data_IF_125938826560
#
_entry.id   IF_125938826560
#
_cell.length_a   1.000
_cell.length_b   1.000
_cell.length_c   1.000
_cell.angle_alpha   90.00
_cell.angle_beta   90.00
_cell.angle_gamma   90.00
#
_symmetry.space_group_name_H-M   'P 1'
#
loop_
_entity.id
_entity.type
_entity.pdbx_description
1 polymer ?
#
# COMPACT_ATOMS: atom_id res chain seq x y z
N UNK A 1 15.23 18.82 -17.98
CA UNK A 1 14.49 18.41 -17.97
C UNK A 1 13.46 17.98 -17.72
N UNK A 2 13.44 18.07 -17.55
CA UNK A 2 12.73 17.62 -17.31
C UNK A 2 11.95 17.39 -16.91
N UNK A 3 11.71 17.86 -16.53
CA UNK A 3 11.26 17.72 -15.87
C UNK A 3 10.13 17.86 -16.00
N UNK A 4 10.12 17.74 -15.85
CA UNK A 4 9.37 16.96 -15.57
C UNK A 4 8.35 16.87 -15.28
N UNK A 5 8.75 16.92 -15.56
CA UNK A 5 7.77 16.51 -15.20
C UNK A 5 7.03 15.65 -14.72
N UNK A 6 7.14 15.80 -14.41
CA UNK A 6 6.35 15.05 -14.17
C UNK A 6 5.81 15.28 -13.63
N UNK A 7 6.45 15.09 -13.23
CA UNK A 7 5.26 14.92 -12.77
C UNK A 7 4.71 14.72 -12.43
N UNK A 8 4.12 15.00 -12.71
CA UNK A 8 3.29 14.75 -12.29
C UNK A 8 3.04 13.77 -11.95
N UNK A 9 3.08 13.66 -12.10
CA UNK A 9 2.44 12.93 -11.25
C UNK A 9 1.84 11.57 -10.95
N UNK A 10 2.66 11.17 -11.71
CA UNK A 10 1.29 10.72 -11.38
C UNK A 10 1.91 9.12 -10.19
N UNK A 11 0.53 9.34 -9.86
CA UNK A 11 0.79 8.52 -8.78
C UNK A 11 0.87 6.98 -8.68
N UNK A 12 0.64 6.64 -9.86
CA UNK A 12 0.92 4.94 -10.45
C UNK A 12 2.61 5.20 -10.35
N UNK A 13 3.75 5.90 -10.07
CA UNK A 13 5.00 5.68 -9.85
C UNK A 13 5.36 5.00 -8.65
N UNK A 14 6.00 4.19 -8.25
CA UNK A 14 6.45 3.33 -7.58
C UNK A 14 7.15 4.54 -6.53
N UNK A 15 6.91 4.31 -5.34
CA UNK A 15 7.70 5.38 -4.17
C UNK A 15 8.22 4.00 -3.56
N UNK A 16 9.59 4.84 -3.39
CA UNK A 16 10.84 3.54 -2.51
C UNK A 16 10.28 3.96 -1.07
N UNK A 17 9.63 3.40 -0.37
CA UNK A 17 8.79 3.26 1.12
C UNK A 17 8.48 1.97 1.52
N UNK A 18 8.70 2.06 3.20
CA UNK A 18 8.33 0.54 3.78
C UNK A 18 6.84 0.89 4.31
N UNK A 19 6.45 2.13 4.24
CA UNK A 19 5.31 2.51 5.02
C UNK A 19 4.31 3.09 4.21
N UNK A 20 2.93 2.87 4.74
CA UNK A 20 1.84 2.93 3.93
C UNK A 20 0.86 3.70 4.58
N UNK A 21 0.27 4.71 4.01
CA UNK A 21 -0.48 5.50 5.13
C UNK A 21 -2.34 5.36 4.45
N UNK A 22 -2.97 5.16 5.34
CA UNK A 22 -4.77 5.48 4.94
C UNK A 22 -5.14 6.13 5.51
N UNK A 23 -5.03 7.62 4.69
CA UNK A 23 -5.65 9.01 5.22
C UNK A 23 -7.28 8.97 5.25
N UNK A 24 -7.71 10.07 5.87
CA UNK A 24 -9.16 10.41 6.20
C UNK A 24 -9.80 9.54 4.57
N UNK A 25 -9.55 9.74 3.50
CA UNK A 25 -10.13 8.95 2.31
C UNK A 25 -9.67 7.67 2.31
N UNK A 26 -10.58 6.82 1.92
CA UNK A 26 -10.56 5.70 1.35
C UNK A 26 -9.15 5.28 0.34
N UNK A 27 -8.01 5.47 0.23
CA UNK A 27 -6.94 5.15 -0.52
C UNK A 27 -5.60 4.73 0.54
N UNK A 28 -4.84 4.12 -0.51
CA UNK A 28 -3.22 3.93 -0.03
C UNK A 28 -2.32 4.65 -0.26
N UNK A 29 -1.52 5.16 0.35
CA UNK A 29 -0.57 6.26 0.11
C UNK A 29 0.49 5.87 0.65
N UNK A 30 1.86 5.49 -0.26
CA UNK A 30 1.33 5.67 -1.94
C UNK A 30 0.71 4.58 -2.23
N UNK A 31 0.09 4.38 -3.43
CA UNK A 31 -0.90 3.46 -4.46
C UNK A 31 0.46 2.34 -4.78
N UNK A 32 1.73 2.97 -5.03
CA UNK A 32 2.64 1.80 -5.40
C UNK A 32 3.58 2.32 -4.20
N UNK A 33 3.58 1.35 -3.44
CA UNK A 33 5.49 1.36 -3.09
C UNK A 33 6.71 0.20 -3.18
N UNK A 34 7.75 0.89 -3.53
CA UNK A 34 8.78 0.02 -3.67
C UNK A 34 9.58 -0.26 -2.57
N UNK A 35 9.95 -1.71 -2.07
CA UNK A 35 10.70 -1.92 -1.20
C UNK A 35 11.46 -3.08 -1.95
N UNK A 36 12.96 -3.64 -0.70
CA UNK A 36 13.70 -4.78 -0.90
C UNK A 36 13.14 -5.10 -0.30
N UNK A 37 13.99 -7.03 -0.68
CA UNK A 37 13.58 -8.30 -0.19
C UNK A 37 14.26 -8.48 1.12
N UNK A 38 13.03 -9.03 1.72
CA UNK A 38 13.18 -8.64 3.34
C UNK A 38 12.52 -7.31 4.31
N UNK A 39 12.38 -6.84 3.53
CA UNK A 39 11.66 -5.37 4.49
C UNK A 39 9.76 -5.56 4.94
N UNK A 40 9.70 -5.15 5.81
CA UNK A 40 8.62 -5.28 7.08
C UNK A 40 7.78 -3.72 6.56
N UNK A 41 6.84 -3.75 5.49
CA UNK A 41 5.76 -3.19 5.13
C UNK A 41 5.08 -2.90 6.24
N UNK A 42 4.31 -1.87 6.29
CA UNK A 42 3.61 -1.51 7.59
C UNK A 42 2.66 0.05 7.00
N UNK A 43 1.42 -0.62 7.01
CA UNK A 43 0.25 0.42 7.07
C UNK A 43 -0.47 0.49 8.34
N UNK A 44 -0.77 2.34 8.27
CA UNK A 44 -0.68 2.93 9.34
C UNK A 44 -2.29 3.64 9.07
N UNK A 45 -3.00 3.04 9.71
CA UNK A 45 -4.28 3.90 9.08
C UNK A 45 -5.32 4.85 10.75
N UNK A 46 -4.68 6.27 9.40
CA UNK A 46 -4.79 7.31 10.07
C UNK A 46 -6.10 7.73 10.06
N UNK A 47 -7.63 7.04 9.23
CA UNK A 47 -8.71 8.06 9.50
C UNK A 47 -9.15 6.90 10.37
N UNK A 48 -10.93 7.48 10.08
CA UNK A 48 -11.71 7.19 11.37
C UNK A 48 -12.77 5.68 11.25
N UNK A 49 -12.25 5.51 9.78
CA UNK A 49 -12.82 3.94 9.55
C UNK A 49 -11.81 2.94 9.77
N UNK A 50 -12.88 1.74 10.10
CA UNK A 50 -11.43 0.36 9.73
C UNK A 50 -11.61 0.26 8.43
N UNK A 51 -10.09 -0.29 8.11
CA UNK A 51 -10.08 -1.25 6.43
C UNK A 51 -9.31 -2.24 6.41
N UNK A 52 -9.01 -3.21 5.50
CA UNK A 52 -8.56 -3.78 5.23
C UNK A 52 -7.11 -4.07 4.21
N UNK A 53 -6.36 -4.84 4.84
CA UNK A 53 -5.03 -5.46 3.74
C UNK A 53 -5.08 -6.42 2.96
N UNK A 54 -5.79 -7.07 2.02
CA UNK A 54 -5.99 -8.10 1.79
C UNK A 54 -5.76 -8.49 0.57
N UNK A 55 -4.54 -9.14 0.46
CA UNK A 55 -3.66 -9.35 -0.89
C UNK A 55 -4.51 -10.06 -1.80
N UNK A 56 -4.43 -10.00 -3.06
CA UNK A 56 -5.47 -10.66 -4.17
C UNK A 56 -4.75 -11.86 -4.30
N UNK A 57 -3.69 -12.53 -4.06
CA UNK A 57 -2.85 -13.69 -4.35
C UNK A 57 -3.98 -14.49 -3.12
N UNK A 58 -4.16 -13.89 -2.00
CA UNK A 58 -4.80 -14.73 -0.98
C UNK A 58 -3.64 -15.12 0.37
N UNK A 59 -2.64 -14.10 -0.09
CA UNK A 59 -1.52 -14.53 0.92
C UNK A 59 -1.33 -13.58 2.25
N UNK A 60 -2.28 -12.83 2.48
CA UNK A 60 -1.99 -12.10 3.87
C UNK A 60 -3.48 -10.98 3.73
N UNK A 61 -4.31 -11.45 4.98
CA UNK A 61 -5.80 -10.69 5.01
C UNK A 61 -5.77 -10.17 6.07
N UNK A 62 -5.47 -9.09 6.74
CA UNK A 62 -5.69 -8.12 7.82
C UNK A 62 -6.47 -7.05 7.74
N UNK A 63 -7.25 -6.89 8.94
CA UNK A 63 -7.87 -5.49 9.55
C UNK A 63 -7.40 -5.22 9.95
N UNK A 64 -7.45 -3.31 9.78
CA UNK A 64 -6.41 -2.47 9.98
C UNK A 64 -7.24 -1.43 10.68
N UNK A 65 -7.54 -1.93 12.04
CA UNK A 65 -8.54 -0.67 12.86
C UNK A 65 -7.94 0.30 13.02
N UNK A 66 -8.99 1.59 13.02
CA UNK A 66 -8.99 3.21 12.86
C UNK A 66 -7.96 3.24 13.75
N UNK A 67 -6.75 4.74 13.40
CA UNK A 67 -5.81 4.27 14.61
C UNK A 67 -4.42 3.15 14.56
N UNK A 68 -4.95 2.04 13.80
CA UNK A 68 -3.73 1.10 14.35
C UNK A 68 -2.97 0.73 12.98
N UNK A 69 -2.16 -0.37 12.99
CA UNK A 69 -1.28 -0.75 11.92
C UNK A 69 -0.97 -2.56 11.78
N UNK A 70 -0.66 -2.41 10.80
CA UNK A 70 -0.11 -3.85 10.67
C UNK A 70 1.22 -3.88 9.40
N UNK A 71 1.80 -4.91 10.00
CA UNK A 71 3.00 -4.99 8.69
C UNK A 71 3.11 -6.33 8.61
N UNK A 72 3.45 -6.82 7.23
CA UNK A 72 4.11 -7.65 6.87
C UNK A 72 5.88 -7.43 6.27
N UNK A 73 6.23 -8.92 6.26
CA UNK A 73 7.46 -8.97 5.71
C UNK A 73 7.24 -9.57 4.51
N UNK A 74 7.90 -9.30 3.35
CA UNK A 74 8.32 -9.90 2.17
C UNK A 74 9.40 -10.56 1.76
N UNK A 75 9.46 -11.66 1.39
CA UNK A 75 10.80 -12.21 1.44
C UNK A 75 11.25 -12.92 0.37
N UNK A 76 10.17 -12.46 -1.18
CA UNK A 76 10.46 -13.20 -2.35
C UNK A 76 10.20 -12.03 -3.58
N UNK A 77 10.78 -11.38 -4.18
CA UNK A 77 10.51 -10.39 -4.93
C UNK A 77 9.41 -10.83 -6.13
N UNK A 78 8.53 -9.85 -6.09
CA UNK A 78 7.47 -9.87 -7.08
C UNK A 78 6.80 -8.53 -6.81
N UNK A 79 5.47 -8.62 -7.77
CA UNK A 79 4.68 -7.24 -7.98
C UNK A 79 3.24 -8.27 -6.98
N UNK A 80 2.68 -7.57 -6.00
CA UNK A 80 1.69 -7.73 -5.20
C UNK A 80 0.96 -7.04 -5.12
N UNK A 81 -0.45 -7.10 -5.70
CA UNK A 81 -1.47 -6.27 -5.26
C UNK A 81 -2.47 -6.57 -4.13
N UNK A 82 -3.04 -5.98 -4.00
CA UNK A 82 -3.98 -5.92 -2.83
C UNK A 82 -5.08 -4.80 -2.85
N UNK A 83 -5.74 -4.46 -1.44
CA UNK A 83 -7.06 -4.19 -1.80
C UNK A 83 -7.79 -3.57 -0.35
N UNK A 84 -8.81 -2.96 -0.18
CA UNK A 84 -9.62 -2.89 1.05
C UNK A 84 -10.57 -3.52 0.63
N UNK A 85 -10.96 -5.13 1.24
CA UNK A 85 -12.57 -5.90 1.01
C UNK A 85 -13.55 -5.20 1.83
N UNK A 86 -13.66 -3.98 2.42
CA UNK A 86 -14.77 -3.48 2.84
C UNK A 86 -14.95 -2.41 2.09
N UNK A 87 -14.13 -1.45 0.97
CA UNK A 87 -14.51 -0.31 0.14
C UNK A 87 -13.71 -0.70 -1.16
N UNK A 88 -14.51 -2.05 -1.86
CA UNK A 88 -14.12 -1.97 -3.48
C UNK A 88 -15.03 -1.12 -3.93
N UNK A 89 -14.46 -1.27 -5.45
CA UNK A 89 -13.39 -0.93 -6.24
C UNK A 89 -12.15 -0.50 -6.25
N UNK A 90 -12.49 0.60 -5.49
CA UNK A 90 -11.02 1.79 -5.36
C UNK A 90 -10.41 1.95 -4.35
N UNK A 91 -10.69 1.43 -3.01
CA UNK A 91 -9.59 1.29 -2.52
C UNK A 91 -8.11 0.21 -2.44
N UNK A 92 -7.65 0.25 -3.76
CA UNK A 92 -6.21 -0.90 -4.13
C UNK A 92 -4.90 -0.28 -3.78
N UNK A 93 -3.99 -0.79 -4.08
CA UNK A 93 -2.28 -0.70 -3.85
C UNK A 93 -1.28 -1.61 -4.26
N UNK A 94 0.10 -1.66 -4.32
CA UNK A 94 0.48 -2.07 -5.00
C UNK A 94 1.70 -2.67 -3.99
N UNK A 95 2.22 -3.40 -4.13
CA UNK A 95 4.18 -3.43 -3.17
C UNK A 95 4.58 -4.19 -4.36
N UNK A 96 5.99 -3.32 -4.89
CA UNK A 96 7.04 -3.98 -5.45
C UNK A 96 8.00 -4.57 -4.73
N UNK A 97 8.57 -5.56 -5.25
CA UNK A 97 10.00 -6.28 -4.02
C UNK A 97 10.64 -6.53 -4.95
N UNK A 98 11.64 -6.04 -4.87
CA UNK A 98 13.19 -5.89 -5.55
C UNK A 98 14.43 -7.12 -4.81
#
# INVERSE_FOLDING_TARGET
LAVAGCASQTSSQPVATDTIVIPGQWVFQPATAEVKVGANVTWENHGGADHSVTFDDGSFDQVVHAGSSVTRVFTTPGTYTYHCKFHPPNMKGTIVVT
#
